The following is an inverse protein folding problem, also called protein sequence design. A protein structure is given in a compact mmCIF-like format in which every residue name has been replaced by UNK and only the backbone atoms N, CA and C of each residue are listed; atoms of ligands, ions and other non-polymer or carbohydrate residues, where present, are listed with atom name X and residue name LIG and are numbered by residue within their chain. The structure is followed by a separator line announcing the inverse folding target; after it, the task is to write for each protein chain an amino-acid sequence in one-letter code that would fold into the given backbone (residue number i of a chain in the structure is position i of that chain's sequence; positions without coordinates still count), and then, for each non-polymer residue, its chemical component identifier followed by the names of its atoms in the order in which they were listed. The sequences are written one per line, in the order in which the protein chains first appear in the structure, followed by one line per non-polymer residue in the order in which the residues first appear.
data_IF_837413090729
#
_entry.id   IF_837413090729
#
_cell.length_a   1.000
_cell.length_b   1.000
_cell.length_c   1.000
_cell.angle_alpha   90.00
_cell.angle_beta   90.00
_cell.angle_gamma   90.00
#
_symmetry.space_group_name_H-M   'P 1'
#
loop_
_entity.id
_entity.type
_entity.pdbx_description
1 polymer ?
#
# COMPACT_ATOMS: atom_id res chain seq x y z
N UNK A 1 18.66 -7.16 5.26
CA UNK A 1 18.13 -6.76 6.84
C UNK A 1 16.78 -6.27 6.14
N UNK A 2 15.44 -7.05 6.57
CA UNK A 2 14.01 -6.73 6.80
C UNK A 2 13.42 -6.67 8.07
N UNK A 3 13.17 -6.01 8.47
CA UNK A 3 12.77 -5.04 10.16
C UNK A 3 11.03 -5.10 9.68
N UNK A 4 10.22 -5.84 10.20
CA UNK A 4 8.83 -5.93 10.46
C UNK A 4 8.41 -4.94 11.89
N UNK A 5 7.19 -4.19 11.26
CA UNK A 5 7.31 -3.48 12.75
C UNK A 5 5.67 -3.67 12.95
N UNK A 6 4.45 -4.30 14.19
CA UNK A 6 3.94 -4.87 13.88
C UNK A 6 2.94 -4.31 15.25
N UNK A 7 1.50 -4.62 15.86
CA UNK A 7 0.71 -4.63 16.33
C UNK A 7 0.98 -5.95 17.44
N UNK A 8 0.75 -7.21 16.43
CA UNK A 8 1.55 -8.55 16.70
C UNK A 8 2.04 -8.59 15.84
N UNK A 9 2.58 -10.03 15.82
CA UNK A 9 3.43 -10.56 14.81
C UNK A 9 2.31 -11.40 13.72
N UNK A 10 2.16 -11.00 12.36
CA UNK A 10 1.79 -11.44 11.86
C UNK A 10 2.19 -11.92 10.45
N UNK A 11 3.40 -11.26 9.60
CA UNK A 11 3.79 -11.25 8.99
C UNK A 11 5.18 -12.57 9.17
N UNK A 12 5.02 -13.61 8.11
CA UNK A 12 5.46 -14.43 8.07
C UNK A 12 6.76 -14.23 6.76
N UNK A 13 7.97 -13.94 7.03
CA UNK A 13 8.89 -13.77 6.15
C UNK A 13 9.73 -14.60 5.40
N UNK A 14 10.00 -15.38 4.89
CA UNK A 14 11.03 -16.17 4.55
C UNK A 14 11.98 -15.23 3.44
N UNK A 15 13.00 -15.14 4.53
CA UNK A 15 14.20 -14.34 4.28
C UNK A 15 14.79 -14.53 5.49
N UNK A 16 16.20 -14.95 4.81
CA UNK A 16 17.79 -15.36 6.10
C UNK A 16 17.72 -14.41 7.36
N UNK A 17 17.57 -13.29 6.93
CA UNK A 17 17.33 -11.98 8.23
C UNK A 17 16.62 -10.90 7.89
N UNK A 18 15.71 -11.11 9.43
CA UNK A 18 14.28 -10.75 9.53
C UNK A 18 14.32 -9.70 10.85
N UNK A 19 14.05 -9.34 11.54
CA UNK A 19 13.91 -8.56 12.49
C UNK A 19 13.08 -8.11 13.05
N UNK A 20 11.64 -8.81 13.64
CA UNK A 20 10.40 -8.62 14.04
C UNK A 20 10.54 -7.81 15.33
N UNK A 21 9.53 -6.68 15.27
CA UNK A 21 9.78 -5.71 16.23
C UNK A 21 8.15 -5.97 16.60
N UNK A 22 7.20 -5.66 17.81
CA UNK A 22 5.87 -6.00 17.98
C UNK A 22 5.74 -4.33 18.79
N UNK A 23 4.87 -3.83 19.04
CA UNK A 23 4.07 -2.96 20.00
C UNK A 23 4.19 -3.83 20.79
N UNK A 24 4.33 -2.97 22.47
CA UNK A 24 3.66 -3.49 23.68
C UNK A 24 2.79 -2.54 23.95
N UNK A 25 1.80 -2.57 24.83
CA UNK A 25 0.45 -1.50 25.42
C UNK A 25 1.38 -1.39 26.40
N UNK A 26 1.28 -0.74 27.54
CA UNK A 26 2.12 -0.04 28.82
C UNK A 26 1.32 -0.99 29.45
N UNK A 27 1.84 -1.38 30.90
CA UNK A 27 1.27 -2.06 31.54
C UNK A 27 0.37 -1.77 32.14
N UNK A 28 0.36 -2.29 33.71
CA UNK A 28 -1.03 -1.91 34.48
C UNK A 28 -1.17 -0.74 35.10
N UNK A 29 0.03 0.01 35.38
CA UNK A 29 0.43 1.04 36.25
C UNK A 29 0.97 2.20 34.83
N UNK A 30 0.41 1.48 33.56
CA UNK A 30 0.45 2.83 32.56
C UNK A 30 1.96 3.31 32.13
N UNK A 31 2.85 1.91 32.43
CA UNK A 31 4.43 1.73 32.19
C UNK A 31 4.99 0.64 30.82
N UNK A 32 6.23 1.26 30.65
CA UNK A 32 6.87 0.45 29.39
C UNK A 32 6.15 0.40 28.46
N UNK A 33 5.16 1.18 27.93
CA UNK A 33 4.79 1.15 26.57
C UNK A 33 6.44 1.47 25.24
N UNK A 34 5.50 0.51 24.21
CA UNK A 34 6.27 0.67 23.43
C UNK A 34 5.66 0.69 21.68
N UNK A 35 5.41 2.00 21.58
CA UNK A 35 5.00 2.36 20.53
C UNK A 35 5.03 2.02 18.99
N UNK A 36 4.45 1.64 18.48
CA UNK A 36 5.22 1.54 16.61
C UNK A 36 5.86 2.84 16.53
N UNK A 37 5.36 4.02 16.53
CA UNK A 37 6.29 5.00 16.12
C UNK A 37 7.56 5.21 16.77
N UNK A 38 8.03 4.82 17.68
CA UNK A 38 9.20 4.26 18.53
C UNK A 38 9.64 3.60 18.24
N UNK A 39 9.29 2.28 17.98
CA UNK A 39 9.88 0.99 17.21
C UNK A 39 10.96 1.44 15.70
N UNK A 40 9.82 2.46 15.14
CA UNK A 40 9.83 2.67 13.77
C UNK A 40 11.40 3.50 13.57
N UNK A 41 11.30 4.77 14.70
CA UNK A 41 12.70 5.44 14.92
C UNK A 41 13.59 4.80 15.42
N UNK A 42 13.99 4.28 15.92
CA UNK A 42 14.85 2.95 16.29
C UNK A 42 15.05 1.83 15.29
N UNK A 43 14.21 1.93 14.33
CA UNK A 43 14.62 0.68 13.33
C UNK A 43 15.76 1.02 12.01
N UNK A 44 15.63 2.52 12.53
CA UNK A 44 16.49 3.34 11.26
C UNK A 44 17.82 3.32 11.68
N UNK A 45 18.17 2.94 12.82
CA UNK A 45 19.09 3.14 13.54
C UNK A 45 19.81 1.92 13.41
N UNK A 46 18.86 0.95 13.24
CA UNK A 46 19.40 -0.73 13.08
C UNK A 46 19.88 -1.18 11.37
N UNK A 47 20.31 -0.22 10.96
CA UNK A 47 20.76 -0.40 9.50
C UNK A 47 19.88 -1.43 8.15
N UNK A 48 18.47 -0.71 8.13
CA UNK A 48 17.50 -2.01 7.60
C UNK A 48 17.88 -1.80 6.05
N UNK A 49 17.78 -2.63 5.50
CA UNK A 49 17.45 -2.76 3.74
C UNK A 49 15.76 -2.23 3.40
N UNK A 50 15.05 -2.70 4.26
CA UNK A 50 13.49 -2.59 4.14
C UNK A 50 12.77 -2.36 5.63
N UNK A 51 11.85 -1.51 5.71
CA UNK A 51 11.33 -1.65 7.13
C UNK A 51 9.69 -2.17 6.14
N UNK A 52 9.36 -3.03 7.22
CA UNK A 52 7.42 -3.88 6.89
C UNK A 52 6.73 -2.82 8.20
N UNK A 53 6.12 -1.81 7.91
CA UNK A 53 5.17 -1.79 8.86
C UNK A 53 3.80 -2.53 8.65
N UNK A 54 3.44 -3.14 9.34
CA UNK A 54 2.25 -3.89 9.42
C UNK A 54 0.98 -3.27 8.93
N UNK A 55 0.82 -2.32 9.63
CA UNK A 55 -0.46 -1.25 9.43
C UNK A 55 -0.13 0.41 9.90
N UNK A 56 -0.25 1.24 9.34
CA UNK A 56 -0.30 2.99 9.80
C UNK A 56 -1.80 3.18 10.01
N UNK A 57 -2.21 3.50 10.97
CA UNK A 57 -3.27 4.29 11.90
C UNK A 57 -2.90 5.59 12.60
N UNK A 58 -1.99 6.44 12.60
CA UNK A 58 -1.67 7.73 13.38
C UNK A 58 -0.65 8.38 12.87
N UNK A 59 0.02 9.32 13.60
CA UNK A 59 0.88 9.58 13.85
C UNK A 59 2.28 9.29 13.55
N UNK A 60 2.25 7.52 13.22
CA UNK A 60 3.95 7.06 12.63
C UNK A 60 3.55 7.23 11.11
N UNK A 61 2.51 7.69 10.95
CA UNK A 61 2.82 7.64 9.37
C UNK A 61 3.50 8.50 8.72
N UNK A 62 4.13 9.79 9.34
CA UNK A 62 4.76 11.02 9.33
C UNK A 62 6.54 9.86 9.23
N UNK A 63 6.93 9.28 10.14
CA UNK A 63 7.80 8.49 10.75
C UNK A 63 8.10 8.00 9.66
N UNK A 64 6.94 6.97 9.17
CA UNK A 64 6.92 6.18 8.13
C UNK A 64 8.01 6.78 6.84
N UNK A 65 7.08 8.35 6.14
CA UNK A 65 6.86 8.75 5.24
C UNK A 65 8.42 9.22 5.03
N UNK A 66 9.36 9.84 6.41
CA UNK A 66 10.71 10.47 6.83
C UNK A 66 11.05 8.83 6.56
N UNK A 67 11.56 7.70 6.89
CA UNK A 67 11.48 6.63 6.26
C UNK A 67 12.29 6.16 4.92
N UNK A 68 10.93 5.94 4.27
CA UNK A 68 11.06 6.08 2.69
C UNK A 68 11.38 7.36 1.79
N UNK A 69 11.66 8.78 2.05
CA UNK A 69 12.07 9.54 1.85
C UNK A 69 13.62 9.52 2.41
N UNK A 70 14.31 8.67 2.80
CA UNK A 70 15.86 9.09 3.37
C UNK A 70 16.54 7.60 2.95
N UNK A 71 16.30 7.10 1.97
CA UNK A 71 16.85 5.98 1.80
C UNK A 71 16.60 4.40 2.37
N UNK A 72 15.64 4.33 2.89
CA UNK A 72 14.75 2.67 2.88
C UNK A 72 13.96 2.70 1.95
N UNK A 73 14.38 2.39 0.75
CA UNK A 73 13.39 2.23 -0.70
C UNK A 73 13.06 0.65 -0.42
N UNK A 74 11.76 0.85 -0.60
CA UNK A 74 11.12 -0.87 -0.97
C UNK A 74 10.97 -1.41 0.63
N UNK A 75 10.72 0.35 1.44
CA UNK A 75 9.85 -0.01 2.68
C UNK A 75 8.39 -0.94 1.96
N UNK A 76 7.49 -0.90 3.24
CA UNK A 76 6.23 -0.84 2.82
C UNK A 76 5.35 -0.57 3.69
N UNK A 77 3.70 -0.24 3.79
CA UNK A 77 2.82 -0.79 4.43
C UNK A 77 1.30 -0.52 4.33
N UNK A 78 0.65 -1.10 5.10
CA UNK A 78 -0.58 -1.27 4.60
C UNK A 78 -1.46 -0.26 5.30
N UNK A 79 -2.92 0.13 4.77
CA UNK A 79 -3.53 1.25 5.17
C UNK A 79 -4.78 0.90 5.07
N UNK A 80 -6.23 0.91 6.14
CA UNK A 80 -7.05 1.05 6.01
C UNK A 80 -8.19 1.71 4.92
N UNK A 81 -8.43 1.31 3.81
CA UNK A 81 -8.87 2.40 3.10
C UNK A 81 -10.22 1.90 2.21
N UNK A 82 -11.43 2.60 1.41
CA UNK A 82 -11.70 2.53 0.74
C UNK A 82 -11.30 2.18 -0.89
N UNK A 83 -10.07 2.72 -0.93
CA UNK A 83 -10.27 3.35 -2.62
C UNK A 83 -8.80 3.43 -1.77
N UNK A 84 -7.92 3.38 -3.62
CA UNK A 84 -6.34 3.97 -3.65
C UNK A 84 -6.02 5.40 -3.10
N UNK A 85 -7.35 6.24 -3.60
CA UNK A 85 -7.43 7.51 -3.53
C UNK A 85 -7.51 7.95 -1.88
N UNK A 86 -8.67 7.72 -1.34
CA UNK A 86 -8.99 7.53 0.12
C UNK A 86 -7.71 7.57 0.84
N UNK A 87 -7.12 6.21 0.47
CA UNK A 87 -5.69 5.97 1.09
C UNK A 87 -4.81 6.83 1.36
N UNK A 88 -4.69 7.48 0.40
CA UNK A 88 -3.34 9.12 0.33
C UNK A 88 -4.46 10.14 1.13
N UNK A 89 -5.37 10.39 0.87
CA UNK A 89 -6.37 11.32 2.08
C UNK A 89 -6.13 10.85 3.21
N UNK A 90 -6.19 9.79 3.61
CA UNK A 90 -5.92 9.10 4.86
C UNK A 90 -4.47 9.53 5.57
N UNK A 91 -3.50 9.05 4.51
CA UNK A 91 -2.21 9.60 5.02
C UNK A 91 -2.24 11.13 5.13
N UNK A 92 -2.35 12.15 4.71
CA UNK A 92 -2.64 13.61 4.49
C UNK A 92 -2.96 13.45 6.33
N UNK A 93 -4.81 12.99 6.52
CA UNK A 93 -5.21 13.61 7.99
C UNK A 93 -3.88 12.71 8.86
N UNK A 94 -3.36 11.29 8.74
CA UNK A 94 -2.36 10.56 9.75
C UNK A 94 -1.13 11.54 10.47
N UNK A 95 -0.58 12.45 8.95
CA UNK A 95 0.60 12.87 9.11
C UNK A 95 0.37 13.97 9.84
N UNK A 96 -1.18 14.94 9.75
CA UNK A 96 -1.63 15.72 10.21
C UNK A 96 -1.53 15.37 12.26
N UNK A 97 -2.11 14.77 12.56
CA UNK A 97 -2.32 14.40 13.68
C UNK A 97 -1.39 14.20 14.61
N UNK A 98 0.29 13.55 13.60
CA UNK A 98 1.51 14.36 14.30
C UNK A 98 1.74 15.59 15.42
N UNK A 99 0.89 16.71 15.53
CA UNK A 99 0.88 17.70 15.88
C UNK A 99 2.22 18.65 15.93
N UNK A 100 2.47 18.37 14.45
CA UNK A 100 3.63 19.31 13.88
C UNK A 100 2.98 20.05 13.00
N UNK A 101 3.27 21.77 13.44
CA UNK A 101 2.64 22.46 12.03
C UNK A 101 3.44 22.54 10.79
N UNK A 102 3.04 21.72 10.16
CA UNK A 102 3.70 21.52 8.79
C UNK A 102 2.28 22.22 7.95
N UNK A 103 2.74 22.56 6.65
CA UNK A 103 1.77 23.37 5.76
C UNK A 103 1.72 22.25 5.13
N UNK A 104 0.59 22.06 4.55
CA UNK A 104 -0.46 21.01 3.99
C UNK A 104 -0.07 20.52 3.09
N UNK A 105 0.50 21.65 2.01
CA UNK A 105 1.37 21.64 1.04
C UNK A 105 2.62 20.30 1.23
N UNK A 106 3.19 20.72 1.65
CA UNK A 106 4.46 20.37 2.00
C UNK A 106 4.68 18.66 2.75
N UNK A 107 3.20 18.36 3.06
CA UNK A 107 2.51 17.03 3.61
C UNK A 107 2.25 16.09 2.46
N UNK A 108 1.43 16.82 1.57
CA UNK A 108 1.34 16.14 0.13
C UNK A 108 2.55 15.94 -0.82
N UNK A 109 3.60 16.66 -0.92
CA UNK A 109 4.80 16.45 -1.21
C UNK A 109 5.44 15.69 -0.96
N UNK A 110 5.51 15.10 0.40
CA UNK A 110 6.07 14.11 1.61
C UNK A 110 5.70 13.26 0.82
N UNK A 111 4.45 13.13 0.43
CA UNK A 111 3.63 11.55 0.19
C UNK A 111 4.16 11.53 -1.06
N UNK A 112 3.80 12.21 -2.11
CA UNK A 112 4.06 12.47 -3.71
C UNK A 112 5.44 11.42 -3.49
N UNK A 113 6.26 12.26 -3.04
CA UNK A 113 7.65 11.49 -2.75
C UNK A 113 8.15 10.04 -2.51
N UNK A 114 7.57 9.75 -0.96
CA UNK A 114 7.35 8.74 -0.37
C UNK A 114 6.87 7.41 -1.22
N UNK A 115 5.31 7.68 -1.90
CA UNK A 115 4.91 6.04 -2.04
C UNK A 115 4.47 6.38 -3.74
N UNK A 116 5.04 5.40 -4.19
CA UNK A 116 5.45 5.11 -5.84
C UNK A 116 4.05 4.17 -6.01
N UNK A 117 4.09 3.26 -5.23
CA UNK A 117 2.90 2.35 -5.70
C UNK A 117 2.20 2.09 -4.69
N UNK A 118 0.73 1.72 -5.14
CA UNK A 118 -0.65 1.26 -4.11
C UNK A 118 -1.11 0.53 -4.69
N UNK A 119 -1.08 -0.78 -4.09
CA UNK A 119 -2.35 -2.21 -4.34
C UNK A 119 -3.26 -2.24 -3.82
N UNK A 120 -4.14 -1.69 -3.80
CA UNK A 120 -5.64 -2.01 -3.44
C UNK A 120 -6.16 -3.25 -3.53
N UNK A 121 -6.29 -3.79 -2.37
CA UNK A 121 -7.23 -4.77 -1.95
C UNK A 121 -8.52 -4.76 -1.63
N UNK A 122 -9.40 -5.39 -2.15
CA UNK A 122 -11.20 -4.98 -1.81
C UNK A 122 -11.31 -6.64 -1.29
N UNK A 123 -12.32 -7.14 -0.96
CA UNK A 123 -12.95 -8.35 -0.65
C UNK A 123 -14.42 -8.17 -1.33
N UNK A 124 -14.73 -9.38 -2.20
CA UNK A 124 -15.48 -9.30 -3.12
C UNK A 124 -16.62 -9.95 -2.46
N UNK A 125 -17.89 -9.63 -3.40
CA UNK A 125 -19.09 -10.79 -2.97
C UNK A 125 -19.76 -11.59 -2.40
N UNK A 126 -18.06 -12.53 -2.73
CA UNK A 126 -17.80 -14.13 -2.80
C UNK A 126 -16.96 -14.48 -1.40
N UNK A 127 -16.71 -13.23 -0.44
CA UNK A 127 -16.02 -13.40 0.21
C UNK A 127 -14.52 -13.40 -0.23
N UNK A 128 -13.89 -13.94 -1.06
CA UNK A 128 -12.57 -13.97 -1.35
C UNK A 128 -12.35 -12.51 -1.71
N UNK A 129 -10.75 -12.23 -0.97
CA UNK A 129 -9.74 -10.99 -1.17
C UNK A 129 -9.39 -10.95 -2.68
N UNK A 130 -9.02 -9.90 -3.23
CA UNK A 130 -8.83 -9.83 -4.89
C UNK A 130 -7.65 -8.03 -4.74
N UNK A 131 -7.42 -8.55 -5.56
CA UNK A 131 -6.35 -7.02 -5.86
C UNK A 131 -7.53 -6.30 -6.77
N UNK A 132 -7.96 -5.22 -6.74
CA UNK A 132 -8.82 -4.67 -7.01
C UNK A 132 -8.64 -3.14 -7.98
N UNK A 133 -6.97 -2.71 -7.50
CA UNK A 133 -6.38 -1.82 -8.34
C UNK A 133 -4.96 -1.46 -8.08
N UNK A 134 -3.76 -1.52 -9.14
CA UNK A 134 -2.42 -1.48 -9.29
C UNK A 134 -2.26 0.41 -9.39
N UNK A 135 -1.87 1.07 -8.90
CA UNK A 135 -1.64 2.66 -9.02
C UNK A 135 -0.32 2.96 -9.06
N UNK A 136 0.13 4.07 -10.18
CA UNK A 136 1.54 4.85 -9.38
C UNK A 136 1.17 6.12 -8.93
N UNK A 137 1.83 6.84 -7.98
CA UNK A 137 1.65 7.78 -7.38
C UNK A 137 2.51 8.92 -8.61
N UNK A 138 1.98 9.60 -9.12
CA UNK A 138 3.04 10.25 -10.51
C UNK A 138 3.36 12.03 -9.75
N UNK A 139 2.93 12.36 -8.63
CA UNK A 139 3.17 13.70 -8.89
C UNK A 139 1.93 14.34 -7.51
N UNK A 140 1.78 15.29 -7.42
CA UNK A 140 0.85 15.94 -6.63
C UNK A 140 0.49 17.23 -7.12
N UNK A 141 -1.02 17.57 -6.69
CA UNK A 141 -1.85 19.35 -7.01
C UNK A 141 -2.21 19.80 -6.01
N UNK A 142 -3.24 20.60 -6.22
CA UNK A 142 -4.16 21.92 -5.63
C UNK A 142 -4.80 20.27 -4.91
N UNK A 143 -5.81 19.63 -5.45
CA UNK A 143 -6.57 18.54 -5.23
C UNK A 143 -5.78 17.10 -4.74
N UNK A 144 -4.41 17.63 -4.38
CA UNK A 144 -3.85 16.40 -3.93
C UNK A 144 -3.03 15.29 -4.26
N UNK A 145 -2.27 14.19 -4.09
CA UNK A 145 -1.46 13.34 -4.75
C UNK A 145 -2.22 12.52 -6.38
N UNK A 146 -1.49 12.73 -6.77
CA UNK A 146 -1.97 12.40 -8.72
C UNK A 146 -1.53 10.75 -8.88
N UNK A 147 -2.74 10.14 -8.75
CA UNK A 147 -2.90 8.64 -9.46
C UNK A 147 -3.05 8.35 -10.85
N UNK A 148 -2.31 7.29 -11.65
CA UNK A 148 -2.05 6.81 -12.77
C UNK A 148 -2.54 5.12 -12.37
N UNK A 149 -3.53 4.81 -12.66
CA UNK A 149 -3.77 3.04 -12.75
C UNK A 149 -2.88 2.44 -13.78
N UNK A 150 -2.30 0.98 -13.19
CA UNK A 150 -1.89 0.37 -14.29
C UNK A 150 -2.81 -0.79 -14.51
N UNK A 151 -3.41 -1.16 -13.50
CA UNK A 151 -4.20 -2.22 -13.46
C UNK A 151 -5.74 -2.23 -12.40
N UNK A 152 -6.17 -2.61 -13.71
CA UNK A 152 -8.15 -2.77 -12.80
C UNK A 152 -8.52 -3.57 -12.75
N UNK A 153 -9.02 -4.43 -11.68
CA UNK A 153 -10.66 -5.15 -11.52
C UNK A 153 -11.70 -4.60 -12.39
N UNK A 154 -11.76 -5.56 -13.72
CA UNK A 154 -13.67 -4.98 -13.91
C UNK A 154 -14.06 -6.05 -14.28
N UNK A 155 -15.37 -6.11 -14.85
CA UNK A 155 -16.34 -7.02 -15.45
C UNK A 155 -16.06 -7.35 -16.42
N UNK A 156 -15.81 -8.51 -17.13
CA UNK A 156 -15.77 -8.64 -19.18
C UNK A 156 -17.07 -8.57 -19.36
N UNK A 157 -16.99 -8.86 -20.76
CA UNK A 157 -17.90 -9.18 -21.27
C UNK A 157 -18.99 -10.42 -20.81
N UNK A 158 -18.54 -11.38 -20.44
CA UNK A 158 -19.03 -12.80 -20.00
C UNK A 158 -18.89 -12.36 -18.84
N UNK A 159 -19.59 -11.59 -18.29
CA UNK A 159 -19.56 -11.15 -16.87
C UNK A 159 -18.47 -12.20 -15.84
N UNK A 160 -17.28 -12.17 -15.97
CA UNK A 160 -16.53 -12.95 -15.25
C UNK A 160 -15.32 -11.29 -14.77
N UNK A 161 -14.83 -11.63 -13.76
CA UNK A 161 -14.01 -10.62 -13.50
C UNK A 161 -12.54 -10.75 -13.94
N UNK A 162 -11.87 -9.86 -14.48
CA UNK A 162 -10.64 -9.31 -15.14
C UNK A 162 -9.92 -8.40 -14.65
N UNK A 163 -8.54 -8.50 -14.80
CA UNK A 163 -8.02 -7.49 -14.79
C UNK A 163 -7.23 -7.00 -16.06
N UNK A 164 -7.55 -5.54 -16.25
CA UNK A 164 -7.55 -4.95 -17.13
C UNK A 164 -6.19 -4.19 -17.27
N UNK A 165 -5.38 -3.90 -18.04
CA UNK A 165 -4.22 -2.97 -17.98
C UNK A 165 -5.09 -1.69 -18.61
N UNK A 166 -4.59 -0.64 -18.33
CA UNK A 166 -4.74 0.51 -18.66
C UNK A 166 -4.53 1.31 -19.85
N UNK A 167 -3.09 0.86 -20.08
CA UNK A 167 -2.34 1.22 -21.30
C UNK A 167 -1.13 2.43 -20.29
N UNK A 168 -1.15 2.12 -19.60
CA UNK A 168 -0.26 3.47 -19.28
C UNK A 168 0.83 2.39 -18.48
N UNK A 169 2.41 2.83 -18.88
CA UNK A 169 3.63 2.59 -18.72
C UNK A 169 4.41 3.13 -17.50
N UNK A 170 4.51 2.46 -16.30
CA UNK A 170 4.61 3.28 -15.13
C UNK A 170 5.93 3.75 -15.38
N UNK A 171 6.35 4.90 -14.79
CA UNK A 171 7.82 5.48 -14.50
C UNK A 171 8.52 4.84 -13.98
N UNK A 172 8.27 3.69 -13.01
CA UNK A 172 8.96 3.03 -11.99
C UNK A 172 9.36 1.57 -13.16
N UNK A 173 9.38 1.68 -14.40
CA UNK A 173 10.19 0.80 -14.84
C UNK A 173 11.32 0.87 -15.49
N UNK A 174 11.54 2.20 -15.54
CA UNK A 174 12.78 2.52 -16.11
C UNK A 174 13.93 2.40 -15.03
N UNK A 175 13.53 2.57 -13.66
CA UNK A 175 14.17 1.98 -12.52
C UNK A 175 14.58 0.71 -12.57
N UNK A 176 13.12 -0.48 -12.56
CA UNK A 176 13.79 -1.53 -13.18
C UNK A 176 14.64 -1.93 -13.96
N UNK A 177 14.51 -1.45 -15.08
CA UNK A 177 15.70 -1.19 -16.41
C UNK A 177 16.83 -1.23 -16.13
N UNK A 178 17.39 -0.01 -14.97
CA UNK A 178 18.84 0.45 -14.28
C UNK A 178 19.14 -1.14 -13.92
N UNK A 179 18.33 -1.57 -13.11
CA UNK A 179 18.70 -2.70 -11.76
C UNK A 179 18.75 -3.84 -13.16
N UNK A 180 18.64 -3.93 -14.19
CA UNK A 180 18.50 -5.37 -14.96
C UNK A 180 17.34 -5.85 -15.06
N UNK A 181 16.41 -5.48 -14.47
CA UNK A 181 15.31 -6.20 -14.86
C UNK A 181 14.46 -5.41 -15.98
N UNK A 182 14.39 -6.88 -16.82
CA UNK A 182 13.47 -6.21 -17.90
C UNK A 182 12.24 -6.97 -17.88
N UNK A 183 10.97 -5.94 -17.73
CA UNK A 183 9.38 -6.31 -18.00
C UNK A 183 9.15 -6.10 -18.92
N UNK A 184 7.92 -7.23 -19.36
CA UNK A 184 7.38 -7.42 -20.75
C UNK A 184 7.08 -6.40 -20.65
N UNK A 185 6.90 -4.95 -21.74
CA UNK A 185 5.64 -4.12 -21.86
C UNK A 185 4.19 -4.48 -22.69
N UNK A 186 4.40 -5.67 -23.27
CA UNK A 186 2.93 -6.14 -23.75
C UNK A 186 2.14 -6.26 -22.42
N UNK A 187 2.81 -6.73 -20.75
CA UNK A 187 1.36 -6.60 -19.98
C UNK A 187 1.11 -5.43 -19.74
N UNK A 188 1.30 -4.28 -20.23
CA UNK A 188 0.78 -2.88 -20.08
C UNK A 188 -0.56 -2.75 -20.83
N UNK A 189 -0.97 -3.47 -22.33
CA UNK A 189 -1.17 -3.62 -23.08
C UNK A 189 -2.60 -3.76 -22.89
N UNK A 190 -3.65 -3.18 -22.95
CA UNK A 190 -5.36 -3.11 -22.70
C UNK A 190 -5.84 -4.72 -23.56
N UNK A 191 -4.93 -4.64 -24.93
CA UNK A 191 -5.62 -5.59 -25.69
C UNK A 191 -4.96 -6.86 -25.34
N UNK A 192 -3.87 -6.91 -25.04
CA UNK A 192 -2.81 -7.84 -25.04
C UNK A 192 -2.79 -9.06 -23.70
N UNK A 193 -2.96 -8.20 -22.49
CA UNK A 193 -2.98 -8.11 -21.39
C UNK A 193 -4.41 -8.32 -20.16
N UNK A 194 -5.26 -9.29 -20.85
CA UNK A 194 -6.51 -9.89 -20.15
C UNK A 194 -6.22 -11.35 -19.43
N UNK A 195 -6.68 -10.74 -17.68
CA UNK A 195 -5.96 -11.95 -16.98
C UNK A 195 -6.96 -12.08 -16.27
N UNK A 196 -7.77 -13.42 -15.82
CA UNK A 196 -8.78 -14.05 -15.81
C UNK A 196 -8.03 -14.39 -14.26
N UNK A 197 -8.88 -13.61 -12.78
CA UNK A 197 -8.02 -14.40 -11.60
C UNK A 197 -8.92 -16.28 -11.65
N UNK A 198 -8.07 -16.65 -10.96
CA UNK A 198 -7.84 -18.34 -10.93
C UNK A 198 -8.59 -17.96 -9.97
N UNK A 199 -10.00 -18.66 -9.71
CA UNK A 199 -11.24 -18.74 -9.18
C UNK A 199 -12.16 -17.81 -9.44
N UNK A 200 -12.24 -17.56 -10.75
CA UNK A 200 -13.35 -16.24 -11.03
C UNK A 200 -14.50 -17.35 -11.39
N UNK A 201 -14.50 -18.91 -11.92
CA UNK A 201 -15.59 -19.53 -12.72
C UNK A 201 -16.82 -19.44 -12.16
N UNK A 202 -17.17 -18.59 -10.77
CA UNK A 202 -18.59 -18.45 -10.47
C UNK A 202 -19.14 -17.39 -11.20
N UNK A 203 -20.32 -16.99 -11.82
CA UNK A 203 -20.91 -16.00 -12.17
C UNK A 203 -21.04 -15.04 -11.07
N UNK A 204 -20.79 -14.11 -11.07
CA UNK A 204 -21.33 -13.49 -10.02
C UNK A 204 -23.17 -13.41 -9.66
N UNK A 205 -23.73 -13.92 -8.48
CA UNK A 205 -25.66 -13.86 -9.08
C UNK A 205 -25.42 -12.37 -10.04
N UNK A 206 -26.51 -12.18 -10.82
CA UNK A 206 -26.83 -10.81 -11.28
C UNK A 206 -27.62 -10.84 -10.03
N UNK A 207 -27.52 -9.84 -8.91
CA UNK A 207 -28.49 -9.28 -8.10
C UNK A 207 -29.78 -8.52 -8.79
N UNK A 208 -30.31 -9.15 -9.48
CA UNK A 208 -31.92 -8.77 -9.84
C UNK A 208 -32.21 -7.98 -8.47
N UNK A 209 -32.10 -6.32 -9.06
CA UNK A 209 -32.76 -5.53 -8.06
C UNK A 209 -34.08 -5.82 -7.50
N UNK A 210 -33.93 -5.96 -5.66
CA UNK A 210 -35.38 -5.97 -5.14
C UNK A 210 -36.13 -4.87 -5.07
N UNK A 211 -36.79 -4.65 -5.35
CA UNK A 211 -37.74 -3.23 -5.54
C UNK A 211 -37.41 -3.00 -3.97
N UNK A 212 -36.89 -1.96 -3.79
CA UNK A 212 -37.30 -0.92 -2.31
C UNK A 212 -38.76 -1.17 -1.53
N UNK A 213 -38.68 -2.18 -1.23
CA UNK A 213 -39.36 -2.28 0.30
C UNK A 213 -39.04 -1.70 1.68
N UNK A 214 -38.69 -0.97 2.38
CA UNK A 214 -37.81 -0.52 3.60
C UNK A 214 -37.68 -1.64 4.38
N UNK A 215 -36.55 -1.71 5.19
CA UNK A 215 -36.48 -1.75 6.43
C UNK A 215 -35.10 -1.48 6.70
N UNK A 216 -34.66 -0.88 7.43
CA UNK A 216 -32.93 -0.62 8.28
C UNK A 216 -32.80 -1.69 9.01
N UNK A 217 -31.85 -2.30 8.54
CA UNK A 217 -31.54 -3.05 9.16
C UNK A 217 -29.59 -2.88 9.42
N UNK A 218 -29.03 -2.35 10.77
CA UNK A 218 -27.77 -1.70 10.83
C UNK A 218 -26.91 -3.33 10.56
N UNK A 219 -26.07 -3.41 9.47
CA UNK A 219 -25.05 -4.33 9.94
C UNK A 219 -24.07 -4.06 9.08
N UNK A 220 -23.06 -3.10 9.19
CA UNK A 220 -21.66 -2.53 8.72
C UNK A 220 -20.92 -4.02 8.34
N UNK A 221 -21.12 -4.33 7.03
CA UNK A 221 -20.18 -6.05 6.94
C UNK A 221 -18.66 -4.95 6.91
N UNK A 222 -17.91 -5.60 7.53
CA UNK A 222 -16.64 -4.94 7.82
C UNK A 222 -15.48 -5.76 6.32
N UNK A 223 -15.94 -5.08 5.38
CA UNK A 223 -15.51 -5.27 4.16
C UNK A 223 -13.72 -4.39 4.62
N UNK A 224 -13.00 -5.63 5.14
CA UNK A 224 -11.95 -5.41 5.02
C UNK A 224 -11.04 -5.10 3.92
N UNK A 225 -10.33 -3.56 4.16
CA UNK A 225 -10.33 -3.10 2.57
C UNK A 225 -8.60 -2.59 2.75
N UNK A 226 -7.42 -3.13 2.33
CA UNK A 226 -6.55 -2.67 2.50
C UNK A 226 -5.52 -2.21 1.62
N UNK A 227 -4.63 -1.15 1.64
CA UNK A 227 -3.96 -0.53 1.00
C UNK A 227 -2.28 -0.61 0.89
N UNK A 228 -1.60 -1.56 0.08
CA UNK A 228 0.11 -1.75 -0.13
C UNK A 228 0.77 -0.45 -0.14
N UNK A 229 1.49 0.50 0.70
CA UNK A 229 1.98 1.48 -0.15
C UNK A 229 3.25 0.99 -0.35
N UNK A 230 4.18 0.96 -1.43
CA UNK A 230 5.51 0.75 -1.95
C UNK A 230 6.28 1.66 -2.39
N UNK A 231 7.01 2.33 -2.15
CA UNK A 231 8.13 3.16 -2.27
C UNK A 231 9.53 2.38 -3.45
N UNK A 232 10.22 3.09 -4.74
CA UNK A 232 11.20 2.28 -5.28
C UNK A 232 12.38 2.92 -4.69
N UNK A 233 13.32 2.62 -4.53
CA UNK A 233 14.87 2.39 -4.15
C UNK A 233 15.42 3.32 -5.37
N UNK A 234 16.18 4.54 -4.70
CA UNK A 234 16.80 5.53 -5.16
C UNK A 234 18.56 4.59 -5.05
N UNK A 235 18.70 4.21 -4.73
CA UNK A 235 20.41 3.31 -5.04
C UNK A 235 20.57 2.65 -5.79
N UNK A 236 22.13 3.90 -6.27
CA UNK A 236 22.89 3.45 -7.53
C UNK A 236 23.51 2.01 -7.16
N UNK A 237 23.71 1.24 -8.53
CA UNK A 237 24.50 0.17 -8.33
C UNK A 237 25.83 0.61 -8.53
N UNK A 238 26.41 0.92 -7.33
CA UNK A 238 28.21 1.06 -6.79
C UNK A 238 28.87 0.61 -6.15
N UNK A 239 27.47 0.63 -4.76
CA UNK A 239 28.10 0.59 -3.31
C UNK A 239 27.93 -0.87 -3.00
N UNK A 240 27.91 -1.83 -3.80
CA UNK A 240 28.57 -3.21 -3.56
C UNK A 240 29.60 -3.66 -4.51
N UNK A 241 30.57 -2.95 -3.76
CA UNK A 241 32.20 -3.19 -3.16
C UNK A 241 32.59 -2.96 -2.29
N UNK A 242 33.12 -3.69 -1.83
CA UNK A 242 34.40 -3.51 -0.59
C UNK A 242 33.01 -3.49 0.90
N UNK A 243 32.83 -4.81 1.68
CA UNK A 243 33.26 -4.61 2.79
C UNK A 243 32.53 -6.10 3.59
#
# INVERSE_FOLDING_TARGET
RVITIEDAAELQIDHPHVIALEHRPPNVEGNGELTIRQLLRNSLRMRPDRILVGEVRGAEALDMLQAMNTGHDGSMSTIHSNSARDALSRLETMVMMASIDIPFEAVRAQIASAVNLIVHQARMPDGRRKVAQIAEVVGYDSNGAILRDIFLLGMGEDLRLEYNATGYIPTSLDKAAFYGVQVNQDLFDPVKSRFVPAGSDSMMPVVKDPQMSGQRGGGEENVVRQVVVVPFSSDRPGDVQSR
#
